data_IF_127515023593
#
_entry.id   IF_127515023593
#
_cell.length_a   1.000
_cell.length_b   1.000
_cell.length_c   1.000
_cell.angle_alpha   90.00
_cell.angle_beta   90.00
_cell.angle_gamma   90.00
#
_symmetry.space_group_name_H-M   'P 1'
#
loop_
_entity.id
_entity.type
_entity.pdbx_description
1 polymer ?
#
# COMPACT_ATOMS: atom_id res chain seq x y z
N UNK A 1 5.62 -20.35 -3.89
CA UNK A 1 6.08 -19.27 -5.03
C UNK A 1 6.66 -18.53 -3.37
N UNK A 2 7.63 -17.50 -2.93
CA UNK A 2 7.64 -16.72 -1.71
C UNK A 2 7.20 -15.23 -1.64
N UNK A 3 6.10 -14.81 -1.00
CA UNK A 3 5.48 -13.44 -1.45
C UNK A 3 6.11 -12.39 -1.58
N UNK A 4 6.03 -11.53 -1.85
CA UNK A 4 6.51 -10.37 -2.23
C UNK A 4 5.98 -8.85 -2.09
N UNK A 5 6.29 -8.29 -1.22
CA UNK A 5 5.86 -7.09 -0.43
C UNK A 5 7.16 -6.25 -0.32
N UNK A 6 6.71 -5.40 -1.70
CA UNK A 6 8.23 -3.49 -1.69
C UNK A 6 7.67 -3.01 -2.28
N UNK A 7 8.21 -1.99 -2.67
CA UNK A 7 8.97 -0.75 -3.72
C UNK A 7 9.20 -1.05 -5.07
N UNK A 8 8.95 -0.23 -5.80
CA UNK A 8 10.02 -0.18 -7.25
C UNK A 8 11.31 0.33 -6.56
N UNK A 9 12.33 0.38 -6.70
CA UNK A 9 13.44 1.43 -7.01
C UNK A 9 13.02 2.93 -8.30
N UNK A 10 13.00 3.64 -7.86
CA UNK A 10 12.83 5.09 -8.95
C UNK A 10 13.97 4.83 -10.09
N UNK A 11 13.74 4.27 -10.96
CA UNK A 11 14.70 3.81 -11.92
C UNK A 11 14.83 5.07 -13.22
N UNK A 12 15.56 5.17 -13.49
CA UNK A 12 16.02 6.58 -14.73
C UNK A 12 16.28 8.09 -13.72
N UNK A 13 15.99 7.89 -12.12
CA UNK A 13 16.30 9.39 -11.34
C UNK A 13 18.23 9.72 -11.12
N UNK A 14 18.79 8.77 -11.80
CA UNK A 14 20.59 8.61 -11.59
C UNK A 14 20.34 10.10 -11.55
N UNK A 15 20.22 10.64 -12.95
CA UNK A 15 20.48 12.51 -13.04
C UNK A 15 20.14 13.34 -12.06
N UNK A 16 19.35 13.34 -11.43
CA UNK A 16 18.67 14.34 -10.61
C UNK A 16 19.81 14.28 -9.49
N UNK A 17 20.08 12.98 -8.79
CA UNK A 17 21.02 12.87 -7.85
C UNK A 17 20.98 11.81 -6.91
N UNK A 18 22.02 11.69 -6.09
CA UNK A 18 22.04 10.22 -5.36
C UNK A 18 20.14 10.36 -4.53
N UNK A 19 19.46 9.10 -4.76
CA UNK A 19 18.37 8.74 -3.80
C UNK A 19 18.89 7.91 -2.45
N UNK A 20 17.89 8.19 -1.47
CA UNK A 20 17.79 7.41 0.07
C UNK A 20 16.90 6.60 -0.06
N UNK A 21 16.53 5.22 0.10
CA UNK A 21 15.56 4.71 0.85
C UNK A 21 15.04 4.72 2.21
N UNK A 22 14.01 5.04 2.89
CA UNK A 22 13.86 4.75 3.92
C UNK A 22 12.22 4.88 4.49
N UNK A 23 12.14 4.47 5.83
CA UNK A 23 10.51 4.69 6.11
C UNK A 23 9.97 5.74 6.83
N UNK A 24 8.49 6.12 5.78
CA UNK A 24 7.40 6.96 6.00
C UNK A 24 6.69 6.26 6.80
N UNK A 25 6.12 7.06 8.12
CA UNK A 25 5.34 6.64 8.91
C UNK A 25 3.84 7.07 8.84
N UNK A 26 2.74 6.22 8.23
CA UNK A 26 1.70 6.64 7.65
C UNK A 26 0.22 6.42 9.35
N UNK A 27 -0.21 7.67 9.59
CA UNK A 27 -1.38 7.34 10.36
C UNK A 27 -2.90 6.56 10.11
N UNK A 28 -2.93 5.53 10.42
CA UNK A 28 -3.61 4.14 10.02
C UNK A 28 -5.23 5.33 10.06
N UNK A 29 -5.54 6.23 10.65
CA UNK A 29 -6.35 6.91 11.61
C UNK A 29 -6.61 7.88 10.22
N UNK A 30 -5.58 8.41 9.65
CA UNK A 30 -6.20 9.85 8.42
C UNK A 30 -5.35 9.14 7.56
N UNK A 31 -4.57 7.81 6.80
CA UNK A 31 -3.89 7.55 5.91
C UNK A 31 -5.35 7.25 4.68
N UNK A 32 -5.14 7.88 3.48
CA UNK A 32 -5.81 7.63 2.67
C UNK A 32 -5.10 7.64 0.98
N UNK A 33 -5.86 7.29 -0.09
CA UNK A 33 -5.38 7.60 -0.85
C UNK A 33 -4.25 6.15 -1.56
N UNK A 34 -2.97 6.36 -1.88
CA UNK A 34 -1.95 4.81 -2.52
C UNK A 34 -1.44 3.97 -1.33
N UNK A 35 -1.29 5.19 -0.22
CA UNK A 35 -0.73 4.57 0.83
C UNK A 35 -1.56 3.29 1.35
N UNK A 36 -3.25 3.52 1.59
CA UNK A 36 -4.25 3.25 2.16
C UNK A 36 -4.14 1.94 1.12
N UNK A 37 -4.27 1.97 -0.20
CA UNK A 37 -4.25 0.75 -1.20
C UNK A 37 -2.84 -0.18 -0.69
N UNK A 38 -1.72 0.33 -0.85
CA UNK A 38 -0.37 -0.44 -0.94
C UNK A 38 -0.93 -0.91 0.71
N UNK A 39 -1.20 -0.98 1.99
CA UNK A 39 -1.28 -1.61 3.32
C UNK A 39 -2.05 -2.47 2.74
N UNK A 40 -3.68 -2.15 2.50
CA UNK A 40 -4.44 -3.20 2.47
C UNK A 40 -4.28 -4.11 1.46
N UNK A 41 -3.88 -4.02 0.04
CA UNK A 41 -3.28 -4.72 -0.70
C UNK A 41 -2.01 -5.80 -0.03
N UNK A 42 -0.88 -5.21 1.00
CA UNK A 42 0.17 -6.08 1.40
C UNK A 42 -0.39 -6.61 2.43
N UNK A 43 -1.50 -6.28 2.93
CA UNK A 43 -2.01 -7.79 4.04
C UNK A 43 -2.75 -8.28 3.58
N UNK A 44 -4.02 -8.31 2.24
CA UNK A 44 -4.64 -10.00 1.99
C UNK A 44 -3.37 -10.55 1.52
N UNK A 45 -4.04 -11.97 1.47
CA UNK A 45 -3.47 -13.68 1.32
C UNK A 45 -3.63 -13.82 0.05
N UNK A 46 -4.31 -13.30 -0.90
CA UNK A 46 -4.74 -13.22 -2.26
C UNK A 46 -3.65 -12.92 -3.14
N UNK A 47 -2.84 -12.29 -3.07
CA UNK A 47 -2.23 -11.63 -3.66
C UNK A 47 -0.24 -12.07 -3.28
N UNK A 48 0.53 -12.72 -4.43
CA UNK A 48 1.44 -12.98 -4.09
C UNK A 48 2.41 -11.86 -4.33
N UNK A 49 1.92 -10.95 -5.01
CA UNK A 49 3.16 -10.06 -5.21
C UNK A 49 2.48 -8.97 -5.02
N UNK A 50 3.04 -7.48 -4.47
CA UNK A 50 2.64 -6.09 -4.05
C UNK A 50 3.97 -4.98 -4.11
N UNK A 51 4.02 -4.47 -5.31
CA UNK A 51 4.85 -3.11 -5.43
C UNK A 51 4.11 -1.95 -5.35
N UNK A 52 4.83 -1.14 -4.61
CA UNK A 52 4.01 0.19 -4.36
C UNK A 52 5.21 1.29 -5.44
N UNK A 53 4.68 1.60 -6.76
CA UNK A 53 5.42 2.28 -7.42
C UNK A 53 6.02 3.62 -7.49
N UNK A 54 6.90 4.00 -7.23
CA UNK A 54 7.32 5.67 -7.62
C UNK A 54 7.73 6.44 -8.65
N UNK A 55 7.27 7.53 -8.93
CA UNK A 55 7.96 8.21 -9.65
C UNK A 55 9.16 9.41 -9.38
N UNK A 56 9.21 9.87 -11.06
CA UNK A 56 10.95 10.92 -10.94
C UNK A 56 10.68 12.31 -10.00
N UNK A 57 9.42 12.54 -8.99
CA UNK A 57 9.44 13.26 -7.91
C UNK A 57 9.69 12.43 -6.39
N UNK A 58 9.80 10.97 -6.83
CA UNK A 58 9.47 9.87 -5.53
C UNK A 58 8.52 10.53 -4.72
N UNK A 59 7.66 10.54 -5.61
CA UNK A 59 6.36 10.47 -4.72
C UNK A 59 5.61 9.27 -5.52
N UNK A 60 4.56 8.02 -4.78
CA UNK A 60 4.05 7.10 -5.23
C UNK A 60 2.97 7.22 -5.85
N UNK A 61 2.90 6.89 -7.25
CA UNK A 61 1.71 6.64 -7.89
C UNK A 61 0.95 5.85 -8.82
N UNK A 62 1.27 4.14 -8.10
CA UNK A 62 0.28 3.42 -8.79
C UNK A 62 0.64 1.80 -7.55
N UNK A 63 -0.14 1.18 -7.53
CA UNK A 63 0.34 -0.27 -7.05
C UNK A 63 0.15 -1.17 -8.30
N UNK A 64 0.99 -2.07 -8.35
CA UNK A 64 1.09 -3.07 -9.29
C UNK A 64 0.69 -4.17 -8.13
N UNK A 65 0.03 -5.32 -8.04
CA UNK A 65 -0.32 -6.35 -7.44
C UNK A 65 -0.51 -7.62 -9.01
N UNK A 66 0.48 -8.58 -7.80
CA UNK A 66 0.26 -9.81 -9.00
C UNK A 66 -0.43 -10.94 -7.97
N UNK A 67 -1.87 -11.47 -8.32
CA UNK A 67 -2.64 -12.17 -7.65
C UNK A 67 -2.08 -13.70 -7.68
N UNK A 68 -2.55 -14.86 -6.36
CA UNK A 68 -2.03 -15.98 -6.30
C UNK A 68 -1.98 -16.70 -7.86
N UNK A 69 -3.24 -16.72 -8.22
CA UNK A 69 -4.11 -17.28 -9.05
C UNK A 69 -3.03 -16.78 -10.73
N UNK A 70 -1.95 -15.86 -11.09
CA UNK A 70 -1.49 -15.38 -12.07
C UNK A 70 -1.63 -13.87 -12.50
N UNK A 71 -3.43 -13.31 -12.02
CA UNK A 71 -3.83 -12.00 -12.14
C UNK A 71 -2.91 -10.77 -11.82
N UNK A 72 -2.53 -9.91 -12.51
CA UNK A 72 -2.36 -8.68 -12.88
C UNK A 72 -3.04 -7.53 -12.91
N UNK A 73 -2.87 -6.55 -11.73
CA UNK A 73 -3.34 -5.28 -11.71
C UNK A 73 -1.82 -4.51 -12.09
N UNK A 74 -2.09 -3.28 -12.63
CA UNK A 74 -1.25 -2.45 -13.02
C UNK A 74 -1.06 -1.44 -12.58
N UNK A 75 -2.39 -0.97 -11.73
CA UNK A 75 -2.89 0.09 -10.38
C UNK A 75 -4.18 0.00 -10.15
N UNK A 76 -3.75 -1.39 -8.72
CA UNK A 76 -4.77 -1.88 -7.82
C UNK A 76 -5.26 -0.51 -7.35
N UNK A 77 -6.60 -0.44 -7.27
CA UNK A 77 -7.84 -0.07 -6.33
C UNK A 77 -8.47 -0.54 -5.71
N UNK A 78 -9.51 0.07 -4.40
CA UNK A 78 -10.08 -0.78 -3.90
C UNK A 78 -11.34 -1.56 -4.30
N UNK A 79 -11.64 -0.63 -5.25
CA UNK A 79 -12.71 -1.86 -5.84
C UNK A 79 -12.54 -2.69 -6.36
N UNK A 80 -10.75 -3.18 -6.70
CA UNK A 80 -10.74 -4.59 -7.01
C UNK A 80 -10.27 -5.41 -5.66
N UNK A 81 -10.90 -5.12 -4.98
CA UNK A 81 -10.92 -5.97 -3.57
C UNK A 81 -12.35 -6.73 -3.49
N UNK A 82 -12.26 -7.80 -3.14
CA UNK A 82 -12.43 -8.84 -3.49
C UNK A 82 -14.45 -8.47 -2.63
N UNK A 83 -15.24 -8.94 -3.23
CA UNK A 83 -16.41 -8.85 -3.03
C UNK A 83 -16.86 -9.59 -1.59
N UNK A 84 -16.39 -10.89 -1.84
CA UNK A 84 -17.21 -11.61 -0.85
C UNK A 84 -16.28 -11.49 0.12
N UNK A 85 -14.85 -11.66 0.11
CA UNK A 85 -13.74 -10.82 1.27
C UNK A 85 -14.27 -9.71 2.14
N UNK A 86 -14.75 -8.42 1.40
CA UNK A 86 -15.11 -7.13 2.12
C UNK A 86 -16.67 -7.80 2.61
N UNK A 87 -17.14 -8.13 2.23
CA UNK A 87 -19.10 -8.77 3.09
C UNK A 87 -18.39 -9.84 4.21
N UNK A 88 -17.47 -10.55 3.98
CA UNK A 88 -17.08 -11.50 5.76
C UNK A 88 -16.44 -10.87 6.39
N UNK A 89 -15.30 -9.86 6.15
CA UNK A 89 -14.75 -9.43 7.28
C UNK A 89 -15.72 -8.18 7.68
N UNK A 90 -16.34 -7.71 7.28
CA UNK A 90 -17.25 -6.44 7.74
C UNK A 90 -18.32 -7.14 8.67
N UNK A 91 -19.05 -8.53 8.60
CA UNK A 91 -19.27 -9.29 9.32
C UNK A 91 -18.71 -9.36 10.70
N UNK A 92 -17.06 -9.70 10.45
CA UNK A 92 -16.74 -10.12 11.35
C UNK A 92 -16.05 -8.86 12.39
N UNK A 93 -15.99 -7.93 11.35
CA UNK A 93 -15.63 -6.23 12.35
C UNK A 93 -17.35 -5.66 12.89
N UNK A 94 -18.01 -6.69 13.03
CA UNK A 94 -19.33 -6.03 13.11
C UNK A 94 -20.15 -4.42 12.29
N UNK A 95 -19.38 -4.10 10.91
CA UNK A 95 -19.30 -3.13 10.39
C UNK A 95 -20.81 -3.29 9.21
N UNK A 96 -21.78 -3.01 8.93
CA UNK A 96 -22.84 -2.85 8.11
C UNK A 96 -21.68 -2.43 6.60
N UNK A 97 -21.75 -3.67 5.93
CA UNK A 97 -21.66 -3.95 4.50
C UNK A 97 -22.26 -2.69 3.15
N UNK A 98 -23.59 -2.32 3.76
CA UNK A 98 -24.25 -1.34 3.12
C UNK A 98 -24.34 -0.17 3.51
N UNK A 99 -23.57 0.31 4.34
CA UNK A 99 -23.77 1.62 4.76
C UNK A 99 -21.72 1.94 4.89
N UNK A 100 -20.76 1.12 4.81
CA UNK A 100 -19.49 1.46 4.48
C UNK A 100 -18.95 1.61 3.82
N UNK A 101 -18.13 2.90 3.44
CA UNK A 101 -17.11 2.91 2.55
C UNK A 101 -16.06 1.81 2.36
N UNK A 102 -15.87 1.72 1.24
CA UNK A 102 -13.87 0.83 1.10
C UNK A 102 -12.97 1.50 1.83
N UNK A 103 -12.96 2.35 1.73
CA UNK A 103 -11.70 3.72 2.46
C UNK A 103 -12.13 3.24 3.98
N UNK A 104 -13.06 3.18 4.39
CA UNK A 104 -13.78 3.03 6.02
C UNK A 104 -13.12 1.39 6.54
N UNK A 105 -13.71 0.81 5.69
CA UNK A 105 -13.40 -0.53 5.99
C UNK A 105 -11.96 -1.30 5.42
N UNK A 106 -11.32 -0.49 4.67
CA UNK A 106 -9.61 -0.70 4.66
C UNK A 106 -8.92 -0.12 5.86
N UNK A 107 -9.04 1.12 6.53
CA UNK A 107 -8.86 1.00 7.67
C UNK A 107 -8.73 0.53 8.92
N UNK A 108 -10.52 -0.04 9.20
CA UNK A 108 -10.77 -0.64 10.26
C UNK A 108 -10.02 -2.23 10.04
N UNK A 109 -9.82 -2.79 8.47
CA UNK A 109 -9.20 -4.23 8.71
C UNK A 109 -7.40 -3.62 9.12
N UNK A 110 -7.07 -2.70 8.48
CA UNK A 110 -5.44 -2.21 8.82
C UNK A 110 -5.51 -1.87 10.48
N UNK A 111 -6.29 -1.51 11.24
CA UNK A 111 -6.43 -1.15 12.40
C UNK A 111 -6.19 -2.28 13.54
N UNK A 112 -7.29 -3.08 13.02
CA UNK A 112 -7.64 -4.85 13.54
C UNK A 112 -6.24 -5.49 13.50
N UNK A 113 -5.49 -5.24 12.69
CA UNK A 113 -3.96 -6.39 12.07
C UNK A 113 -2.79 -5.29 13.14
N UNK A 114 -2.87 -3.90 13.29
CA UNK A 114 -1.58 -3.70 13.41
C UNK A 114 -1.50 -3.26 14.81
N UNK A 115 -0.35 -3.68 15.04
CA UNK A 115 -0.17 -3.78 16.88
C UNK A 115 -0.13 -2.44 17.27
N UNK A 116 -0.04 -1.16 16.13
CA UNK A 116 -0.07 0.16 16.37
C UNK A 116 -0.63 1.23 15.01
N UNK A 117 -1.05 2.22 15.59
CA UNK A 117 -1.69 3.40 14.42
C UNK A 117 -0.79 3.86 13.36
N UNK A 118 0.98 3.65 13.87
CA UNK A 118 1.56 4.60 12.85
C UNK A 118 2.62 3.84 12.51
N UNK A 119 2.35 3.00 11.05
CA UNK A 119 2.67 2.11 10.23
C UNK A 119 4.10 2.60 9.30
N UNK A 120 4.95 1.50 9.15
CA UNK A 120 6.12 2.24 8.14
C UNK A 120 5.21 1.44 6.58
N UNK A 121 5.90 2.39 5.71
CA UNK A 121 5.68 2.67 4.52
C UNK A 121 7.03 2.79 3.78
N UNK A 122 7.29 2.01 2.79
CA UNK A 122 8.41 2.81 1.96
C UNK A 122 8.33 4.04 1.12
N UNK A 123 9.66 4.88 1.45
CA UNK A 123 9.66 6.01 0.82
C UNK A 123 11.12 6.31 0.32
N UNK A 124 11.01 7.36 -0.19
CA UNK A 124 12.22 7.68 -1.25
C UNK A 124 12.51 9.44 -0.82
N UNK A 125 13.45 9.60 -0.61
CA UNK A 125 14.15 11.09 -0.51
C UNK A 125 15.14 11.31 -1.84
N UNK A 126 15.32 12.44 -2.29
CA UNK A 126 16.98 12.86 -2.38
C UNK A 126 17.94 13.03 -1.24
N UNK A 127 18.89 12.64 -1.18
CA UNK A 127 19.83 13.42 -0.36
C UNK A 127 20.45 14.43 -0.65
N UNK A 128 20.41 15.56 0.47
CA UNK A 128 20.47 17.02 0.56
C UNK A 128 22.34 16.58 0.57
N UNK A 129 22.83 17.51 0.19
CA UNK A 129 24.25 17.57 0.21
C UNK A 129 24.45 18.22 1.76
N UNK A 130 24.18 17.51 2.78
CA UNK A 130 24.62 17.54 3.90
C UNK A 130 25.59 17.26 4.32
N UNK A 131 27.22 17.76 3.64
CA UNK A 131 28.38 18.00 4.41
C UNK A 131 29.30 18.59 3.06
N UNK A 132 28.86 20.33 2.87
CA UNK A 132 29.92 21.70 2.36
C UNK A 132 30.91 21.62 3.18
#
# INVERSE_FOLDING_TARGET
MEREIGSSYPLHIGQLGPIESYSEYVDLNKVAGIYLRYLLAAVTVKYQRVNLMFGPSLTPYMIRVLTVDGEEFQDWKLENYDKEDFEGICEELELDSSDVSLEEFAKKVLLSIAPNHLVPVPAYRFVSDQNA
#
